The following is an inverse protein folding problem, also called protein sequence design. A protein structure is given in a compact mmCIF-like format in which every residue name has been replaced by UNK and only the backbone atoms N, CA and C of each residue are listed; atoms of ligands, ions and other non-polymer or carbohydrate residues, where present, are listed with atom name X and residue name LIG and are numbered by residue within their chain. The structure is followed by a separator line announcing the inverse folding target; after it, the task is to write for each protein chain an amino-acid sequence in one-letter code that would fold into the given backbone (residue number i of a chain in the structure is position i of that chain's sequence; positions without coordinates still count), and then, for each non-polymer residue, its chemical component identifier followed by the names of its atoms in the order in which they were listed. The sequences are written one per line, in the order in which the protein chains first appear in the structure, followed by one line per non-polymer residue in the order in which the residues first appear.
data_IF_317015331970
#
_entry.id   IF_317015331970
#
_cell.length_a   1.000
_cell.length_b   1.000
_cell.length_c   1.000
_cell.angle_alpha   90.00
_cell.angle_beta   90.00
_cell.angle_gamma   90.00
#
_symmetry.space_group_name_H-M   'P 1'
#
loop_
_entity.id
_entity.type
_entity.pdbx_description
1 polymer ?
#
# COMPACT_ATOMS: atom_id res chain seq x y z
N UNK A 1 3.08 11.30 1.01
CA UNK A 1 3.65 10.93 2.26
C UNK A 1 2.64 9.75 2.49
N UNK A 2 3.23 8.80 3.05
CA UNK A 2 1.95 7.63 3.58
C UNK A 2 2.07 7.83 5.01
N UNK A 3 1.47 7.33 6.20
CA UNK A 3 1.86 7.21 7.56
C UNK A 3 1.11 5.40 8.21
N UNK A 4 2.30 4.41 8.38
CA UNK A 4 2.32 3.56 8.59
C UNK A 4 1.16 3.52 9.88
N UNK A 5 -0.42 2.58 9.54
CA UNK A 5 -0.74 2.39 10.74
C UNK A 5 -0.89 1.04 11.18
N UNK A 6 -0.57 0.45 10.69
CA UNK A 6 -0.19 -0.84 11.00
C UNK A 6 0.33 -1.95 10.11
N UNK A 7 0.83 -2.90 10.20
CA UNK A 7 1.80 -3.50 9.70
C UNK A 7 1.96 -5.49 10.19
N UNK A 8 2.27 -6.21 9.12
CA UNK A 8 2.62 -7.60 9.79
C UNK A 8 3.83 -8.38 8.75
N UNK A 9 4.54 -9.28 8.94
CA UNK A 9 5.17 -9.79 8.56
C UNK A 9 4.81 -11.12 7.88
N UNK A 10 4.83 -11.25 6.25
CA UNK A 10 4.94 -12.19 5.95
C UNK A 10 6.11 -13.05 5.26
N UNK A 11 6.17 -14.08 6.15
CA UNK A 11 7.31 -15.32 5.87
C UNK A 11 7.64 -15.45 4.36
N UNK A 12 8.92 -15.18 3.95
CA UNK A 12 9.50 -15.02 2.70
C UNK A 12 9.04 -13.88 2.11
N UNK A 13 8.39 -12.64 2.19
CA UNK A 13 7.45 -11.68 1.49
C UNK A 13 7.61 -10.54 1.83
N UNK A 14 8.06 -10.63 3.20
CA UNK A 14 8.79 -9.38 3.96
C UNK A 14 7.68 -8.79 4.54
N UNK A 15 7.88 -7.38 5.31
CA UNK A 15 6.60 -6.44 6.06
C UNK A 15 5.69 -5.81 4.77
N UNK A 16 4.08 -5.86 5.07
CA UNK A 16 3.34 -5.72 4.86
C UNK A 16 3.15 -4.09 5.47
N UNK A 17 2.20 -3.07 5.08
CA UNK A 17 1.94 -2.21 5.70
C UNK A 17 0.61 -1.36 5.47
N UNK A 18 -0.24 -0.71 6.40
CA UNK A 18 -1.23 -0.57 5.81
C UNK A 18 -0.63 1.32 6.48
N UNK A 19 -2.11 1.91 5.75
CA UNK A 19 -3.13 1.39 4.78
C UNK A 19 -2.79 1.27 3.22
N UNK A 20 -4.05 0.23 3.11
CA UNK A 20 -4.31 -0.32 1.62
C UNK A 20 -4.11 0.57 0.96
N UNK A 21 -4.38 0.86 -0.53
CA UNK A 21 -5.26 1.65 -1.58
C UNK A 21 -6.30 1.14 -2.36
N UNK A 22 -7.40 1.49 -2.71
CA UNK A 22 -8.52 1.59 -3.68
C UNK A 22 -7.13 1.57 -4.84
N UNK A 23 -7.75 -0.34 -5.40
CA UNK A 23 -7.09 -0.69 -6.59
C UNK A 23 -7.99 0.60 -8.18
N UNK A 24 -7.62 1.69 -8.57
CA UNK A 24 -8.06 2.85 -9.79
C UNK A 24 -8.65 2.00 -10.38
N UNK A 25 -8.24 0.64 -11.08
CA UNK A 25 -8.29 -0.43 -12.18
C UNK A 25 -7.88 -1.62 -11.69
N UNK A 26 -8.78 -2.40 -12.29
CA UNK A 26 -8.59 -3.70 -12.76
C UNK A 26 -7.18 -4.09 -13.35
N UNK A 27 -6.44 -5.31 -13.01
CA UNK A 27 -4.99 -5.54 -13.66
C UNK A 27 -3.97 -4.26 -13.35
N UNK A 28 -3.59 -3.49 -11.63
CA UNK A 28 -2.72 -2.48 -11.48
C UNK A 28 -1.23 -3.54 -11.57
N UNK A 29 -0.83 -3.16 -12.27
CA UNK A 29 1.08 -3.71 -12.36
C UNK A 29 1.70 -4.19 -11.01
N UNK A 30 2.33 -4.95 -10.64
CA UNK A 30 3.36 -5.30 -9.92
C UNK A 30 4.58 -3.99 -10.36
N UNK A 31 5.18 -3.29 -9.52
CA UNK A 31 6.04 -2.71 -9.41
C UNK A 31 6.71 -2.48 -8.05
N UNK A 32 8.44 -2.34 -8.59
CA UNK A 32 8.96 -1.66 -7.49
C UNK A 32 9.32 -0.41 -7.10
N UNK A 33 8.92 0.33 -6.02
CA UNK A 33 9.57 1.57 -6.05
C UNK A 33 10.42 2.54 -5.16
N UNK A 34 11.41 2.89 -5.35
CA UNK A 34 12.27 3.47 -4.07
C UNK A 34 11.87 4.52 -3.41
N UNK A 35 11.44 4.00 -1.91
CA UNK A 35 11.25 5.07 -0.75
C UNK A 35 11.49 5.49 -0.21
N UNK A 36 11.40 6.68 0.68
CA UNK A 36 12.08 6.99 1.79
C UNK A 36 11.18 7.07 3.25
N UNK A 37 11.81 6.03 3.94
CA UNK A 37 11.35 5.45 5.19
C UNK A 37 11.35 6.45 5.84
N UNK A 38 10.86 7.10 7.05
CA UNK A 38 11.14 8.29 7.97
C UNK A 38 10.69 7.66 9.40
N UNK A 39 11.46 7.48 10.40
CA UNK A 39 11.06 7.31 11.76
C UNK A 39 11.72 8.54 13.08
N UNK A 40 10.73 9.18 13.14
CA UNK A 40 11.72 10.57 13.73
C UNK A 40 12.74 11.47 12.80
N UNK A 41 13.57 11.18 13.47
CA UNK A 41 15.39 11.81 12.90
C UNK A 41 16.09 10.61 11.94
N UNK A 42 15.57 9.40 11.97
CA UNK A 42 16.28 8.32 11.38
C UNK A 42 15.31 8.15 9.97
N UNK A 43 16.15 8.56 8.37
CA UNK A 43 15.49 8.57 7.56
C UNK A 43 16.92 7.40 6.98
N UNK A 44 15.84 6.30 6.10
CA UNK A 44 16.46 5.41 5.20
C UNK A 44 15.90 4.80 4.17
N UNK A 45 16.46 5.11 2.91
CA UNK A 45 16.31 4.74 1.40
C UNK A 45 15.84 3.15 0.93
N UNK A 46 14.88 2.98 0.82
CA UNK A 46 14.63 1.22 0.64
C UNK A 46 13.81 0.74 -0.87
N UNK A 47 13.30 -0.30 -1.02
CA UNK A 47 12.56 -0.89 -2.04
C UNK A 47 11.18 -1.05 -1.75
N UNK A 48 10.07 -0.43 -2.03
CA UNK A 48 8.49 -1.19 -1.66
C UNK A 48 8.25 -1.82 -3.18
N UNK A 49 7.85 -2.73 -2.53
CA UNK A 49 7.10 -3.45 -3.73
C UNK A 49 5.32 -3.02 -3.49
N UNK A 50 4.98 -2.99 -4.98
CA UNK A 50 3.28 -2.66 -4.95
C UNK A 50 2.92 -3.63 -5.62
N UNK A 51 1.82 -4.27 -5.13
CA UNK A 51 0.76 -5.20 -5.58
C UNK A 51 -0.30 -4.94 -5.51
N UNK A 52 -1.13 -5.79 -6.29
CA UNK A 52 -2.74 -5.75 -6.25
C UNK A 52 -2.90 -6.92 -5.31
N UNK A 53 -3.77 -6.35 -4.64
CA UNK A 53 -4.20 -7.99 -3.39
C UNK A 53 -5.87 -7.97 -4.05
N UNK A 54 -6.67 -9.46 -3.46
CA UNK A 54 -7.74 -9.31 -3.49
C UNK A 54 -8.39 -9.51 -1.87
N UNK A 55 -8.90 -8.75 -1.48
CA UNK A 55 -9.25 -8.95 -0.20
C UNK A 55 -10.43 -10.05 -0.20
N UNK A 56 -10.20 -11.03 0.61
CA UNK A 56 -11.26 -12.32 0.66
C UNK A 56 -12.38 -11.89 1.36
N UNK A 57 -13.10 -10.71 1.23
CA UNK A 57 -14.11 -10.03 1.71
C UNK A 57 -15.72 -11.03 1.52
N UNK A 58 -16.08 -11.93 2.35
CA UNK A 58 -16.46 -12.82 2.50
C UNK A 58 -18.63 -11.90 2.36
N UNK A 59 -18.91 -10.87 2.21
CA UNK A 59 -19.93 -10.20 2.58
C UNK A 59 -20.05 -9.84 1.03
N UNK A 60 -21.29 -10.59 0.70
CA UNK A 60 -22.02 -10.27 -1.12
C UNK A 60 -21.82 -9.02 -1.24
N UNK A 61 -22.37 -8.21 -0.14
CA UNK A 61 -22.78 -6.63 -0.99
C UNK A 61 -21.44 -5.68 -1.34
N UNK A 62 -20.57 -5.98 -0.78
CA UNK A 62 -19.49 -5.58 -1.57
C UNK A 62 -19.16 -5.10 -3.11
N UNK A 63 -19.19 -4.32 -3.40
CA UNK A 63 -19.18 -3.69 -4.78
C UNK A 63 -18.07 -4.45 -5.65
N UNK A 64 -17.67 -5.20 -6.42
CA UNK A 64 -16.60 -6.41 -6.65
C UNK A 64 -15.00 -5.32 -7.18
N UNK A 65 -15.38 -4.09 -7.11
CA UNK A 65 -14.19 -2.78 -7.42
C UNK A 65 -13.66 -2.55 -5.73
N UNK A 66 -14.15 -3.00 -4.96
CA UNK A 66 -13.91 -2.71 -3.22
C UNK A 66 -13.20 -4.00 -2.74
N UNK A 67 -12.99 -5.07 -3.58
CA UNK A 67 -11.97 -6.17 -3.54
C UNK A 67 -10.94 -6.11 -4.01
N UNK A 68 -10.39 -5.50 -4.44
CA UNK A 68 -8.99 -5.37 -5.20
C UNK A 68 -8.16 -3.60 -4.01
N UNK A 69 -7.41 -4.35 -3.71
CA UNK A 69 -6.71 -3.27 -2.89
C UNK A 69 -5.13 -3.37 -3.21
N UNK A 70 -4.12 -1.92 -3.35
CA UNK A 70 -3.18 -1.78 -3.56
C UNK A 70 -2.21 -1.91 -2.36
N UNK A 71 -1.42 -3.03 -2.14
CA UNK A 71 -0.74 -3.55 -1.23
C UNK A 71 0.86 -2.61 -1.13
N UNK A 72 1.20 -2.46 0.12
CA UNK A 72 2.69 -2.20 0.02
C UNK A 72 3.50 -2.63 0.98
N UNK A 73 4.89 -3.52 0.12
CA UNK A 73 5.46 -4.73 0.48
C UNK A 73 7.11 -4.19 1.24
N UNK A 74 7.66 -4.30 1.94
CA UNK A 74 8.94 -4.37 1.95
C UNK A 74 10.09 -5.84 2.21
N UNK A 75 9.75 -6.09 1.06
CA UNK A 75 10.59 -7.61 0.68
C UNK A 75 11.88 -7.64 2.13
N UNK A 76 12.50 -6.44 2.02
CA UNK A 76 13.98 -6.90 2.97
C UNK A 76 14.10 -6.48 4.11
N UNK A 77 12.74 -6.19 4.37
CA UNK A 77 12.42 -5.31 6.20
C UNK A 77 12.04 -6.20 7.46
N UNK A 78 12.08 -5.77 8.50
CA UNK A 78 11.21 -6.75 9.43
C UNK A 78 10.40 -6.09 9.96
N UNK A 79 9.74 -6.69 10.57
CA UNK A 79 8.35 -5.35 10.88
C UNK A 79 9.17 -4.85 12.52
N UNK A 80 10.09 -4.89 12.89
CA UNK A 80 10.99 -3.60 13.74
C UNK A 80 11.40 -2.49 12.93
N UNK A 81 12.10 -2.97 11.78
CA UNK A 81 12.38 -1.58 10.69
C UNK A 81 11.57 -0.65 10.16
N UNK A 82 9.67 -1.18 10.72
CA UNK A 82 9.14 -0.10 10.28
C UNK A 82 7.71 -0.13 11.31
N UNK A 83 8.19 1.07 12.57
CA UNK A 83 7.30 0.92 13.11
C UNK A 83 6.11 1.76 12.53
N UNK A 84 5.08 1.51 14.03
CA UNK A 84 3.63 2.19 13.45
C UNK A 84 3.53 3.50 13.67
N UNK A 85 3.50 4.80 12.53
CA UNK A 85 3.53 5.53 13.03
C UNK A 85 4.60 6.51 12.15
N UNK A 86 5.70 5.13 11.53
CA UNK A 86 6.70 5.69 10.32
C UNK A 86 5.74 6.51 9.07
N UNK A 87 6.74 7.27 8.65
CA UNK A 87 5.89 7.94 7.41
C UNK A 87 6.89 7.56 6.34
N UNK A 88 6.12 6.98 5.49
CA UNK A 88 6.70 6.49 3.78
C UNK A 88 6.96 7.64 2.77
N UNK A 89 7.65 7.98 2.54
CA UNK A 89 7.74 8.92 1.19
C UNK A 89 8.03 8.51 0.08
N UNK A 90 7.12 8.91 -0.70
CA UNK A 90 7.17 8.25 -2.38
C UNK A 90 7.23 9.78 -2.85
N UNK A 91 7.29 9.19 -4.47
CA UNK A 91 7.20 10.05 -5.54
C UNK A 91 5.33 10.33 -5.36
N UNK A 92 5.92 11.88 -5.87
CA UNK A 92 3.93 12.82 -5.92
C UNK A 92 3.61 11.99 -7.41
N UNK A 93 3.92 11.43 -8.24
CA UNK A 93 2.79 10.60 -9.03
C UNK A 93 2.16 9.57 -8.43
N UNK A 94 3.29 8.82 -7.85
CA UNK A 94 2.90 7.65 -6.97
C UNK A 94 1.54 7.58 -5.75
N UNK A 95 2.06 8.55 -5.00
CA UNK A 95 1.25 9.14 -3.91
C UNK A 95 -0.09 9.42 -4.69
N UNK A 96 -0.56 10.10 -6.03
CA UNK A 96 -1.25 10.46 -6.93
C UNK A 96 -2.66 9.63 -7.21
N UNK A 97 -1.53 8.53 -8.09
CA UNK A 97 -2.08 7.29 -8.34
C UNK A 97 -2.72 6.41 -7.22
N UNK A 98 -2.45 6.56 -6.14
CA UNK A 98 -2.70 5.51 -4.86
C UNK A 98 -3.74 6.17 -4.28
N UNK A 99 -4.03 7.62 -4.66
CA UNK A 99 -4.59 8.38 -3.54
C UNK A 99 -6.19 8.94 -4.43
N UNK A 100 -5.65 8.81 -5.53
CA UNK A 100 -7.15 8.77 -6.77
C UNK A 100 -8.58 8.15 -6.18
N UNK A 101 -9.21 9.01 -5.53
CA UNK A 101 -10.70 8.11 -5.61
C UNK A 101 -11.30 8.32 -6.83
N UNK A 102 -11.72 6.71 -6.76
CA UNK A 102 -12.73 6.21 -7.92
C UNK A 102 -14.15 6.92 -7.86
N UNK A 103 -13.71 8.09 -8.49
CA UNK A 103 -14.93 8.85 -8.61
C UNK A 103 -15.73 8.61 -9.82
N UNK A 104 -16.18 7.34 -10.15
CA UNK A 104 -16.72 6.25 -11.16
C UNK A 104 -17.74 5.59 -10.70
N UNK A 105 -18.91 5.74 -9.70
CA UNK A 105 -19.41 5.20 -9.92
C UNK A 105 -20.97 5.81 -9.52
N UNK A 106 -22.16 6.82 -10.06
CA UNK A 106 -22.69 7.82 -9.32
C UNK A 106 -23.36 8.61 -10.09
N UNK A 107 -23.89 8.29 -11.51
CA UNK A 107 -24.40 8.49 -12.88
C UNK A 107 -25.85 7.55 -12.87
N UNK A 108 -26.73 7.81 -12.45
CA UNK A 108 -28.13 6.86 -12.63
C UNK A 108 -28.59 7.62 -13.72
#
# INVERSE_FOLDING_TARGET
MICVVDRFEIKGRGVVVAPDFSSPQLGWPFREETVLLINGFDERETTAQLCQTHHHIRIPDVALDNRWRIAMIFPNLRTEDVPIGCEIWVRKKLRDELLQKSEAQGQS
#
